data_IF_250075249218
#
_entry.id   IF_250075249218
#
_cell.length_a   1.000
_cell.length_b   1.000
_cell.length_c   1.000
_cell.angle_alpha   90.00
_cell.angle_beta   90.00
_cell.angle_gamma   90.00
#
_symmetry.space_group_name_H-M   'P 1'
#
loop_
_entity.id
_entity.type
_entity.pdbx_description
1 polymer ?
#
# COMPACT_ATOMS: atom_id res chain seq x y z
N UNK A 1 -14.54 17.68 -11.92
CA UNK A 1 -13.81 16.64 -12.43
C UNK A 1 -12.51 17.31 -13.13
N UNK A 2 -11.26 17.45 -12.19
CA UNK A 2 -10.27 17.84 -12.49
C UNK A 2 -8.78 16.75 -11.68
N UNK A 3 -8.00 16.80 -12.48
CA UNK A 3 -6.63 16.66 -11.97
C UNK A 3 -5.86 17.34 -11.90
N UNK A 4 -5.01 16.91 -10.46
CA UNK A 4 -4.13 18.08 -10.45
C UNK A 4 -2.92 17.69 -9.60
N UNK A 5 -1.42 17.49 -10.54
CA UNK A 5 -0.50 16.96 -9.83
C UNK A 5 0.63 17.90 -10.01
N UNK A 6 1.06 18.82 -9.69
CA UNK A 6 2.52 19.58 -10.15
C UNK A 6 3.87 19.50 -9.43
N UNK A 7 3.84 17.99 -9.10
CA UNK A 7 5.54 17.26 -8.29
C UNK A 7 5.76 17.56 -7.55
N UNK A 8 5.08 18.57 -6.51
CA UNK A 8 5.32 18.35 -4.93
C UNK A 8 4.29 17.93 -4.34
N UNK A 9 4.67 17.18 -3.67
CA UNK A 9 3.62 16.18 -2.88
C UNK A 9 3.73 17.40 -1.23
N UNK A 10 4.12 18.02 -0.79
CA UNK A 10 4.11 19.30 0.35
C UNK A 10 3.78 20.44 -0.13
N UNK A 11 3.20 20.71 -1.39
CA UNK A 11 2.37 22.13 -1.95
C UNK A 11 1.01 22.12 -1.45
N UNK A 12 0.31 20.93 -1.68
CA UNK A 12 -1.04 20.34 -0.57
C UNK A 12 -1.15 18.89 -0.11
N UNK A 13 -2.05 19.03 0.67
CA UNK A 13 -2.44 17.64 0.89
C UNK A 13 -3.25 16.89 -0.47
N UNK A 14 -3.86 17.24 -1.22
CA UNK A 14 -4.10 16.64 -2.65
C UNK A 14 -2.91 15.92 -3.19
N UNK A 15 -1.77 16.55 -2.93
CA UNK A 15 -0.69 16.18 -3.94
C UNK A 15 -0.11 15.38 -2.92
N UNK A 16 0.08 15.53 -1.78
CA UNK A 16 0.06 14.52 -0.79
C UNK A 16 -0.37 13.03 -0.92
N UNK A 17 -1.56 13.32 -0.98
CA UNK A 17 -2.10 12.04 -1.02
C UNK A 17 -2.21 11.31 -2.16
N UNK A 18 -2.04 12.09 -3.05
CA UNK A 18 -1.80 11.25 -5.12
C UNK A 18 -0.33 10.93 -5.03
N UNK A 19 0.37 11.47 -4.16
CA UNK A 19 2.09 11.22 -3.91
C UNK A 19 1.80 9.12 -3.19
N UNK A 20 1.39 9.29 -2.20
CA UNK A 20 1.07 8.35 -1.42
C UNK A 20 0.70 7.00 -2.07
N UNK A 21 -0.53 7.65 -2.72
CA UNK A 21 -1.22 5.86 -3.64
C UNK A 21 -0.37 5.88 -4.94
N UNK A 22 0.88 6.81 -5.67
CA UNK A 22 0.91 6.76 -6.54
C UNK A 22 0.16 7.38 -7.59
N UNK A 23 -0.69 7.77 -7.54
CA UNK A 23 -1.74 9.19 -8.56
C UNK A 23 -0.92 10.18 -9.46
N UNK A 24 0.29 9.62 -9.52
CA UNK A 24 1.33 10.88 -10.62
C UNK A 24 1.28 11.34 -11.65
N UNK A 25 0.45 10.22 -12.68
CA UNK A 25 0.46 10.29 -13.99
C UNK A 25 -0.66 10.94 -14.78
N UNK A 26 -0.42 11.97 -15.03
CA UNK A 26 -1.34 12.87 -15.59
C UNK A 26 -1.90 11.75 -16.72
N UNK A 27 -1.82 11.54 -17.44
CA UNK A 27 -2.05 10.66 -18.63
C UNK A 27 -2.38 8.91 -17.91
N UNK A 28 -2.53 8.48 -16.83
CA UNK A 28 -3.13 7.48 -16.16
C UNK A 28 -3.73 8.04 -15.02
N UNK A 29 -4.63 8.50 -14.86
CA UNK A 29 -5.48 9.00 -13.50
C UNK A 29 -6.26 8.34 -12.91
N UNK A 30 -5.95 7.72 -11.83
CA UNK A 30 -6.46 6.54 -11.10
C UNK A 30 -7.78 7.27 -10.05
N UNK A 31 -7.71 8.37 -9.58
CA UNK A 31 -8.66 9.03 -8.91
C UNK A 31 -8.83 10.74 -9.60
N UNK A 32 -10.02 11.53 -8.73
CA UNK A 32 -10.47 12.56 -9.17
C UNK A 32 -10.15 13.62 -8.04
N UNK A 33 -9.41 14.84 -8.45
CA UNK A 33 -9.28 16.03 -7.34
C UNK A 33 -10.50 15.61 -6.17
N UNK A 34 -11.77 15.83 -6.95
CA UNK A 34 -12.64 15.64 -5.85
C UNK A 34 -13.53 14.79 -5.07
N UNK A 35 -12.95 13.18 -5.36
CA UNK A 35 -12.58 11.96 -4.89
C UNK A 35 -11.78 12.13 -3.89
N UNK A 36 -10.29 12.44 -3.67
CA UNK A 36 -9.45 12.68 -2.86
C UNK A 36 -9.71 13.84 -1.56
N UNK A 37 -10.62 14.72 -2.19
CA UNK A 37 -10.80 15.91 -1.52
C UNK A 37 -11.83 15.32 0.00
N UNK A 38 -12.96 14.47 -0.84
CA UNK A 38 -13.81 13.72 0.12
C UNK A 38 -13.12 12.52 0.92
N UNK A 39 -11.67 12.25 0.76
CA UNK A 39 -11.43 11.25 1.72
C UNK A 39 -10.67 12.26 2.77
N UNK A 40 -9.75 13.24 2.39
CA UNK A 40 -9.45 13.85 3.34
C UNK A 40 -10.28 14.52 4.49
N UNK A 41 -11.79 14.66 3.41
CA UNK A 41 -12.41 15.83 4.74
C UNK A 41 -12.95 14.38 5.48
N UNK A 42 -13.12 13.08 5.34
CA UNK A 42 -13.58 11.90 6.16
C UNK A 42 -12.50 11.54 7.16
N UNK A 43 -11.40 11.55 6.63
CA UNK A 43 -10.08 11.41 7.85
C UNK A 43 -9.26 12.25 7.97
N UNK A 44 -9.30 12.61 9.23
CA UNK A 44 -8.26 14.13 10.03
C UNK A 44 -6.84 13.43 9.54
N UNK A 45 -6.22 12.49 8.82
CA UNK A 45 -5.25 12.75 8.14
C UNK A 45 -4.85 12.01 6.80
N UNK A 46 -3.50 12.43 6.41
CA UNK A 46 -3.66 12.37 4.95
C UNK A 46 -3.16 11.12 4.72
N UNK A 47 -2.23 10.22 5.72
CA UNK A 47 -2.53 8.87 5.81
C UNK A 47 -3.98 8.00 5.90
N UNK A 48 -4.90 8.43 6.73
CA UNK A 48 -5.71 7.41 6.53
C UNK A 48 -6.85 7.84 5.25
N UNK A 49 -6.68 9.11 4.93
CA UNK A 49 -7.14 9.66 3.70
C UNK A 49 -6.16 8.60 2.04
N UNK A 50 -5.04 8.70 2.34
CA UNK A 50 -4.35 7.45 0.95
C UNK A 50 -4.47 6.48 1.59
N UNK A 51 -5.12 6.02 2.49
CA UNK A 51 -5.36 4.46 2.66
C UNK A 51 -6.53 4.00 2.02
N UNK A 52 -7.88 5.15 2.37
CA UNK A 52 -9.20 5.02 2.08
C UNK A 52 -9.00 5.34 0.68
N UNK A 53 -8.58 5.98 0.13
CA UNK A 53 -8.12 6.34 -1.83
C UNK A 53 -7.58 4.65 -1.76
N UNK A 54 -6.77 4.18 -1.44
CA UNK A 54 -6.18 2.79 -1.67
C UNK A 54 -7.26 1.88 -1.49
N UNK A 55 -7.88 1.70 -0.59
CA UNK A 55 -8.98 0.48 -0.54
C UNK A 55 -10.21 1.04 -2.06
N UNK A 56 -10.60 1.83 -2.14
CA UNK A 56 -11.38 2.58 -3.54
C UNK A 56 -11.08 2.00 -4.34
N UNK A 57 -9.63 2.00 -4.86
CA UNK A 57 -8.80 1.97 -5.64
C UNK A 57 -8.61 -0.14 -6.09
N UNK A 58 -8.73 -0.12 -5.07
CA UNK A 58 -8.56 -1.62 -5.04
C UNK A 58 -10.00 -2.56 -5.43
N UNK A 59 -11.20 -2.16 -4.85
CA UNK A 59 -12.15 -2.04 -5.43
C UNK A 59 -12.52 -1.84 -6.41
N UNK A 60 -12.18 -0.92 -7.20
CA UNK A 60 -12.21 -0.55 -8.69
C UNK A 60 -11.86 -1.32 -9.42
N UNK A 61 -10.46 -1.81 -9.09
CA UNK A 61 -9.61 -2.80 -9.98
C UNK A 61 -10.40 -4.57 -9.86
N UNK A 62 -11.04 -4.40 -8.50
CA UNK A 62 -11.82 -6.46 -8.58
C UNK A 62 -12.76 -6.08 -9.70
N UNK A 63 -13.43 -5.14 -9.42
CA UNK A 63 -14.58 -5.08 -10.44
C UNK A 63 -14.25 -5.04 -11.85
N UNK A 64 -13.41 -4.24 -11.97
CA UNK A 64 -12.76 -4.74 -13.39
C UNK A 64 -12.51 -6.09 -14.24
N UNK A 65 -11.38 -6.61 -13.06
CA UNK A 65 -11.10 -7.80 -13.16
C UNK A 65 -12.06 -9.06 -13.68
N UNK A 66 -13.33 -8.79 -12.49
CA UNK A 66 -14.49 -9.51 -12.34
C UNK A 66 -15.30 -9.55 -14.26
N UNK A 67 -15.17 -8.09 -14.68
CA UNK A 67 -15.40 -8.01 -16.41
C UNK A 67 -14.85 -8.04 -17.32
N UNK A 68 -13.59 -8.66 -17.37
CA UNK A 68 -12.05 -8.98 -18.05
C UNK A 68 -12.12 -10.40 -18.54
N UNK A 69 -11.65 -10.85 -19.14
CA UNK A 69 -11.30 -12.44 -19.68
C UNK A 69 -9.75 -12.60 -19.76
N UNK A 70 -9.52 -13.84 -19.51
CA UNK A 70 -8.25 -13.83 -19.62
C UNK A 70 -6.95 -13.05 -19.19
N UNK A 71 -6.11 -12.65 -19.72
CA UNK A 71 -4.41 -12.74 -18.52
C UNK A 71 -4.75 -11.24 -18.37
N UNK A 72 -5.95 -10.23 -18.93
CA UNK A 72 -6.05 -8.61 -18.27
C UNK A 72 -6.74 -8.74 -17.33
N UNK A 73 -7.49 -10.10 -16.88
CA UNK A 73 -8.27 -9.94 -15.24
C UNK A 73 -7.22 -10.80 -14.62
N UNK A 74 -5.98 -11.36 -15.01
CA UNK A 74 -5.30 -11.22 -14.14
C UNK A 74 -4.36 -10.78 -13.20
N UNK A 75 -4.11 -9.54 -14.17
CA UNK A 75 -3.59 -8.29 -14.08
C UNK A 75 -4.30 -7.59 -12.79
N UNK A 76 -5.31 -7.25 -13.60
CA UNK A 76 -6.14 -5.94 -12.79
C UNK A 76 -6.26 -6.76 -11.45
N UNK A 77 -6.91 -8.16 -10.99
CA UNK A 77 -6.44 -8.95 -9.36
C UNK A 77 -5.35 -8.38 -9.07
N UNK A 78 -4.57 -8.56 -9.53
CA UNK A 78 -2.98 -8.47 -8.49
C UNK A 78 -2.55 -7.38 -8.53
N UNK A 79 -3.18 -5.73 -9.45
CA UNK A 79 -3.34 -4.66 -8.81
C UNK A 79 -4.25 -4.60 -7.79
N UNK A 80 -5.53 -5.11 -7.72
CA UNK A 80 -6.57 -4.82 -6.76
C UNK A 80 -5.97 -5.73 -5.47
N UNK A 81 -4.92 -6.42 -5.46
CA UNK A 81 -4.16 -7.33 -4.44
C UNK A 81 -2.84 -6.55 -3.79
N UNK A 82 -2.60 -6.05 -4.76
CA UNK A 82 -1.27 -4.81 -4.79
C UNK A 82 -2.02 -3.22 -3.61
N UNK A 83 -3.07 -2.94 -4.43
CA UNK A 83 -3.45 -1.59 -3.75
C UNK A 83 -4.05 -1.65 -1.79
N UNK A 84 -4.76 -3.29 -1.68
CA UNK A 84 -5.09 -3.85 -0.41
C UNK A 84 -3.66 -3.66 0.11
N UNK A 85 -2.81 -4.45 -0.23
CA UNK A 85 -1.71 -4.40 0.41
C UNK A 85 -1.19 -3.04 0.79
N UNK A 86 -1.40 -1.95 0.02
CA UNK A 86 -0.72 -0.81 -0.04
C UNK A 86 -1.64 0.47 1.15
N UNK A 87 -2.69 -0.29 0.92
CA UNK A 87 -4.09 0.34 2.41
C UNK A 87 -3.10 -0.15 3.73
N UNK A 88 -3.36 -1.26 3.93
CA UNK A 88 -2.53 -1.92 4.95
C UNK A 88 -1.07 -1.68 5.02
N UNK A 89 0.06 -1.20 4.28
CA UNK A 89 1.14 -0.84 4.91
C UNK A 89 0.92 1.05 5.39
N UNK A 90 -0.19 2.06 4.61
CA UNK A 90 -0.35 2.93 5.23
C UNK A 90 -1.50 3.17 6.31
N UNK A 91 -2.04 2.42 6.33
CA UNK A 91 -2.79 2.15 7.98
C UNK A 91 -1.59 1.43 9.00
N UNK A 92 -1.05 0.68 8.58
CA UNK A 92 0.23 0.40 9.33
C UNK A 92 1.18 1.68 9.48
N UNK A 93 1.55 2.51 8.82
CA UNK A 93 2.29 4.01 8.98
C UNK A 93 1.89 4.86 10.27
N UNK A 94 0.59 4.41 9.73
CA UNK A 94 -0.75 5.82 10.60
C UNK A 94 -0.37 5.55 12.27
N UNK A 95 -0.92 4.46 12.60
CA UNK A 95 -0.79 3.93 13.71
C UNK A 95 0.96 3.43 14.12
N UNK A 96 1.87 3.58 13.06
CA UNK A 96 2.83 3.49 13.26
C UNK A 96 4.37 4.28 13.76
N UNK A 97 3.75 5.26 14.28
CA UNK A 97 4.42 5.65 15.11
C UNK A 97 4.51 5.15 16.44
N UNK A 98 3.93 3.81 16.20
CA UNK A 98 4.48 2.66 17.46
C UNK A 98 4.64 1.24 15.76
N UNK A 99 5.76 0.76 15.94
CA UNK A 99 5.93 -0.35 15.38
C UNK A 99 4.37 -1.06 14.80
N UNK A 100 4.21 -1.28 13.81
CA UNK A 100 3.08 -2.46 13.29
C UNK A 100 3.95 -3.29 12.40
N UNK A 101 3.87 -4.42 13.23
CA UNK A 101 4.44 -5.74 12.87
C UNK A 101 3.12 -6.47 11.83
N UNK A 102 3.86 -6.24 10.25
CA UNK A 102 2.74 -6.86 9.48
C UNK A 102 3.79 -8.15 8.70
N UNK A 103 3.48 -9.29 9.63
CA UNK A 103 4.34 -10.06 9.20
C UNK A 103 4.20 -10.86 8.23
N UNK A 104 5.23 -10.27 7.00
CA UNK A 104 5.31 -10.77 5.91
C UNK A 104 6.03 -10.34 4.85
N UNK A 105 6.41 -8.56 4.81
CA UNK A 105 6.40 -7.54 4.23
C UNK A 105 8.10 -6.94 4.43
N UNK A 106 8.42 -7.34 6.12
CA UNK A 106 9.54 -6.37 6.26
C UNK A 106 10.50 -7.81 6.46
N UNK A 107 11.71 -7.90 5.11
CA UNK A 107 12.67 -8.52 5.16
C UNK A 107 13.80 -8.19 6.22
N UNK A 108 13.51 -6.97 6.14
CA UNK A 108 14.81 -6.35 7.11
C UNK A 108 14.63 -6.15 8.67
N UNK A 109 13.24 -6.68 8.48
CA UNK A 109 12.75 -7.11 10.44
C UNK A 109 13.13 -8.74 10.86
N UNK A 110 12.77 -9.73 9.66
CA UNK A 110 13.07 -11.16 9.70
C UNK A 110 14.73 -11.10 10.21
N UNK A 111 15.79 -10.24 9.32
CA UNK A 111 16.84 -10.29 10.03
C UNK A 111 17.34 -10.27 10.85
N UNK A 112 16.48 -9.15 11.83
CA UNK A 112 16.47 -8.31 12.97
C UNK A 112 15.98 -9.36 14.01
N UNK A 113 14.82 -10.08 14.00
CA UNK A 113 14.09 -11.00 14.63
C UNK A 113 15.36 -12.30 14.83
N UNK A 114 15.80 -12.90 13.42
CA UNK A 114 16.94 -13.96 13.74
C UNK A 114 17.82 -13.65 14.70
N UNK A 115 18.67 -12.17 14.65
CA UNK A 115 19.84 -11.58 15.72
C UNK A 115 19.06 -11.89 16.84
N UNK A 116 17.92 -11.33 17.64
CA UNK A 116 17.57 -11.60 18.76
C UNK A 116 17.34 -12.88 19.28
N UNK A 117 18.57 -13.14 20.60
CA UNK A 117 18.57 -14.22 21.41
C UNK A 117 16.86 -14.54 22.06
N UNK A 118 16.17 -13.55 22.32
CA UNK A 118 15.32 -13.80 23.58
C UNK A 118 14.26 -14.49 22.86
N UNK A 119 13.89 -14.67 21.06
CA UNK A 119 13.23 -14.91 20.59
C UNK A 119 12.98 -16.34 20.61
N UNK A 120 12.14 -17.12 20.69
CA UNK A 120 12.22 -18.60 20.07
C UNK A 120 12.54 -18.57 18.42
N UNK A 121 13.56 -18.67 18.07
CA UNK A 121 14.41 -18.92 16.88
C UNK A 121 14.05 -20.36 16.41
N UNK A 122 13.58 -20.61 14.83
CA UNK A 122 12.88 -21.78 14.32
C UNK A 122 13.71 -22.53 14.12
N UNK A 123 13.79 -23.88 14.73
CA UNK A 123 14.93 -24.66 14.76
C UNK A 123 15.82 -25.21 13.77
N UNK A 124 15.29 -24.84 12.58
CA UNK A 124 15.81 -25.13 10.97
C UNK A 124 16.01 -24.02 10.14
N UNK A 125 17.43 -23.48 9.54
CA UNK A 125 17.54 -22.14 9.15
C UNK A 125 18.44 -23.02 8.23
N UNK A 126 18.00 -22.35 6.70
CA UNK A 126 17.79 -23.17 5.29
C UNK A 126 19.78 -22.70 5.45
N UNK A 127 20.26 -23.80 5.53
CA UNK A 127 21.79 -23.79 5.49
C UNK A 127 22.05 -24.80 6.56
N UNK A 128 21.62 -25.39 7.45
CA UNK A 128 22.17 -26.10 8.49
C UNK A 128 21.89 -27.63 8.46
N UNK A 129 22.10 -28.06 7.45
CA UNK A 129 21.94 -29.63 6.78
C UNK A 129 23.18 -29.94 6.12
N UNK A 130 24.39 -29.12 6.26
CA UNK A 130 25.94 -29.09 5.95
C UNK A 130 27.07 -29.59 7.22
N UNK A 131 26.31 -30.90 7.71
CA UNK A 131 27.73 -31.17 8.76
C UNK A 131 27.73 -32.46 8.34
N UNK A 132 29.35 -32.97 7.80
CA UNK A 132 30.05 -33.73 6.80
C UNK A 132 29.15 -35.09 7.15
#
# INVERSE_FOLDING_TARGET
MSFTYDGDPAASDLEAVRFEIGDTDSTDQLMQDAEIEYTIDEEETIFGAAARCCETLSRKFAREADRQLGTLSVALSDKSTAFKELAEIIRAKEVGSGKVYTGGISKAEKDVDIADTDLVQPTFVKGSMNND
#
